data_IF_985443782961
#
_entry.id   IF_985443782961
#
_cell.length_a   1.000
_cell.length_b   1.000
_cell.length_c   1.000
_cell.angle_alpha   90.00
_cell.angle_beta   90.00
_cell.angle_gamma   90.00
#
_symmetry.space_group_name_H-M   'P 1'
#
loop_
_entity.id
_entity.type
_entity.pdbx_description
1 polymer ?
#
# COMPACT_ATOMS: atom_id res chain seq x y z
N UNK A 1 -24.24 7.60 17.66
CA UNK A 1 -23.16 7.76 19.51
C UNK A 1 -22.82 6.14 19.03
N UNK A 2 -21.77 6.16 19.28
CA UNK A 2 -21.56 4.90 19.15
C UNK A 2 -21.47 3.84 20.29
N UNK A 3 -22.52 2.93 20.96
CA UNK A 3 -22.64 2.21 22.05
C UNK A 3 -21.52 0.92 22.25
N UNK A 4 -20.59 1.60 22.98
CA UNK A 4 -19.22 0.61 23.37
C UNK A 4 -19.59 0.09 25.45
N UNK A 5 -20.23 -1.04 25.10
CA UNK A 5 -20.50 -1.48 26.27
C UNK A 5 -19.55 -1.96 27.18
N UNK A 6 -18.24 -2.08 26.91
CA UNK A 6 -17.09 -1.82 28.03
C UNK A 6 -16.07 -0.67 28.13
N UNK A 7 -16.67 0.04 27.29
CA UNK A 7 -16.16 1.35 27.83
C UNK A 7 -15.21 1.53 28.94
N UNK A 8 -15.86 1.44 30.21
CA UNK A 8 -15.17 1.93 31.36
C UNK A 8 -14.77 0.76 32.04
N UNK A 9 -14.63 -0.73 31.48
CA UNK A 9 -13.72 -1.43 32.38
C UNK A 9 -12.67 -1.44 31.80
N UNK A 10 -11.50 -2.02 32.79
CA UNK A 10 -9.99 -2.09 32.68
C UNK A 10 -9.34 -2.92 31.75
N UNK A 11 -8.60 -2.92 31.25
CA UNK A 11 -7.55 -3.64 30.64
C UNK A 11 -8.17 -5.31 31.63
N UNK A 12 -7.77 -5.41 32.38
CA UNK A 12 -7.30 -6.94 33.54
C UNK A 12 -9.22 -7.37 33.63
N UNK A 13 -9.94 -6.37 33.55
CA UNK A 13 -11.67 -6.73 33.94
C UNK A 13 -11.93 -7.57 32.35
N UNK A 14 -11.09 -7.04 31.28
CA UNK A 14 -11.78 -7.51 30.35
C UNK A 14 -11.04 -9.15 30.09
N UNK A 15 -9.69 -9.13 30.12
CA UNK A 15 -9.08 -10.60 30.46
C UNK A 15 -9.49 -11.63 31.31
N UNK A 16 -10.29 -11.23 32.27
CA UNK A 16 -10.83 -12.16 33.10
C UNK A 16 -12.31 -12.37 32.49
N UNK A 17 -12.94 -11.61 32.43
CA UNK A 17 -13.87 -11.81 31.29
C UNK A 17 -13.85 -12.54 29.89
N UNK A 18 -12.91 -12.56 29.40
CA UNK A 18 -12.50 -13.44 27.98
C UNK A 18 -11.73 -14.66 28.72
N UNK A 19 -11.52 -15.16 29.75
CA UNK A 19 -11.18 -16.00 30.73
C UNK A 19 -12.37 -16.70 30.73
N UNK A 20 -13.21 -15.97 31.49
CA UNK A 20 -14.65 -16.70 32.09
C UNK A 20 -15.25 -17.25 30.79
N UNK A 21 -15.62 -16.66 29.70
CA UNK A 21 -15.86 -16.66 28.14
C UNK A 21 -15.53 -17.88 27.79
N UNK A 22 -14.23 -17.96 27.75
CA UNK A 22 -13.11 -18.81 26.58
C UNK A 22 -13.47 -20.17 27.51
N UNK A 23 -13.10 -20.53 28.73
CA UNK A 23 -13.18 -21.24 29.69
C UNK A 23 -14.70 -22.09 30.03
N UNK A 24 -15.90 -21.72 29.21
CA UNK A 24 -17.00 -21.91 29.42
C UNK A 24 -17.71 -21.96 30.73
N UNK A 25 -17.28 -21.07 31.62
CA UNK A 25 -17.93 -20.83 32.65
C UNK A 25 -19.23 -19.78 32.20
N UNK A 26 -19.62 -19.07 31.37
CA UNK A 26 -20.32 -18.53 30.76
C UNK A 26 -20.54 -18.78 29.25
N UNK A 27 -21.87 -18.50 28.86
CA UNK A 27 -22.13 -18.75 27.36
C UNK A 27 -21.35 -17.71 26.28
N UNK A 28 -20.32 -17.82 25.36
CA UNK A 28 -19.53 -17.32 24.61
C UNK A 28 -19.94 -17.62 23.59
N UNK A 29 -19.98 -16.86 22.63
CA UNK A 29 -19.64 -17.10 20.31
C UNK A 29 -18.46 -18.21 20.27
N UNK A 30 -17.39 -17.72 20.97
CA UNK A 30 -15.90 -17.80 20.48
C UNK A 30 -15.01 -18.36 22.20
N UNK A 31 -14.40 -19.29 21.65
CA UNK A 31 -12.96 -19.58 22.81
C UNK A 31 -12.32 -18.51 23.11
N UNK A 32 -12.15 -17.73 22.39
CA UNK A 32 -10.71 -16.66 22.38
C UNK A 32 -9.70 -17.19 22.25
N UNK A 33 -9.32 -18.31 21.91
CA UNK A 33 -8.24 -18.77 21.63
C UNK A 33 -7.47 -18.43 20.94
N UNK A 34 -7.80 -18.31 19.97
CA UNK A 34 -6.95 -17.32 19.05
C UNK A 34 -6.84 -15.67 18.83
N UNK A 35 -7.68 -15.12 19.65
CA UNK A 35 -6.97 -14.00 20.23
C UNK A 35 -6.12 -13.77 21.22
N UNK A 36 -5.99 -14.77 21.54
CA UNK A 36 -5.21 -14.62 23.37
C UNK A 36 -3.86 -14.75 22.97
N UNK A 37 -4.35 -15.90 21.68
CA UNK A 37 -2.41 -16.43 21.18
C UNK A 37 -1.78 -15.37 20.71
N UNK A 38 -2.47 -14.39 19.63
CA UNK A 38 -2.03 -13.43 18.80
C UNK A 38 -1.61 -12.56 20.01
N UNK A 39 -2.43 -11.73 20.84
CA UNK A 39 -1.96 -10.96 22.01
C UNK A 39 -0.55 -11.46 22.52
N UNK A 40 -0.24 -12.55 23.14
CA UNK A 40 0.71 -13.24 23.56
C UNK A 40 1.91 -13.32 22.79
N UNK A 41 1.99 -13.66 21.70
CA UNK A 41 2.18 -13.73 20.83
C UNK A 41 3.01 -12.65 19.90
N UNK A 42 2.47 -11.43 20.01
CA UNK A 42 2.53 -10.10 19.36
C UNK A 42 3.97 -9.69 20.55
N UNK A 43 3.57 -10.65 21.49
CA UNK A 43 4.80 -9.64 22.72
C UNK A 43 6.10 -10.91 22.72
N UNK A 44 6.04 -11.90 22.16
CA UNK A 44 6.71 -13.13 22.40
C UNK A 44 6.77 -13.93 23.93
N UNK A 45 5.52 -13.86 24.31
CA UNK A 45 4.83 -14.90 25.30
C UNK A 45 3.87 -15.76 24.99
N UNK A 46 3.80 -16.75 26.11
CA UNK A 46 2.41 -17.50 25.57
C UNK A 46 1.20 -17.10 26.53
N UNK A 47 1.44 -16.16 27.05
CA UNK A 47 -0.14 -15.43 28.02
C UNK A 47 -0.34 -14.37 27.71
N UNK A 48 -1.50 -13.99 27.29
CA UNK A 48 -1.95 -12.63 27.26
C UNK A 48 -1.56 -11.36 28.16
N UNK A 49 -1.82 -11.48 29.15
CA UNK A 49 -2.34 -11.16 30.38
C UNK A 49 -0.22 -10.53 30.66
N UNK A 50 0.56 -11.56 30.41
CA UNK A 50 1.89 -11.57 30.75
C UNK A 50 1.92 -10.40 29.54
N UNK A 51 1.76 -10.80 28.46
CA UNK A 51 2.15 -9.89 27.48
C UNK A 51 1.85 -8.40 27.84
N UNK A 52 0.84 -8.29 27.80
CA UNK A 52 -0.04 -6.87 28.64
C UNK A 52 0.49 -5.94 29.69
N UNK A 53 0.88 -6.87 30.89
CA UNK A 53 1.89 -6.36 31.92
C UNK A 53 3.24 -6.30 31.53
N UNK A 54 3.78 -6.53 30.29
CA UNK A 54 4.75 -6.43 29.86
C UNK A 54 4.91 -4.94 29.30
N UNK A 55 3.64 -4.95 28.32
CA UNK A 55 3.33 -3.93 27.78
C UNK A 55 3.05 -2.60 28.56
N UNK A 56 2.54 -2.75 29.98
CA UNK A 56 1.99 -1.56 30.67
C UNK A 56 3.89 -1.23 31.73
N UNK A 57 4.47 -2.23 31.97
CA UNK A 57 5.82 -2.06 32.82
C UNK A 57 6.76 -1.12 31.72
N UNK A 58 6.87 -1.65 30.95
CA UNK A 58 7.87 -1.11 29.63
C UNK A 58 7.41 0.60 29.38
N UNK A 59 6.77 0.82 30.20
CA UNK A 59 6.99 2.69 30.89
C UNK A 59 6.84 3.78 29.81
N UNK A 60 5.82 3.86 28.92
CA UNK A 60 5.84 5.44 28.55
C UNK A 60 6.84 5.21 26.64
N UNK A 61 7.69 4.38 26.80
CA UNK A 61 7.86 4.42 25.02
C UNK A 61 7.37 3.97 24.41
N UNK A 62 6.29 3.70 24.72
CA UNK A 62 5.01 2.87 23.99
C UNK A 62 4.01 4.30 23.42
N UNK A 63 4.22 5.05 22.70
CA UNK A 63 3.06 5.62 22.03
C UNK A 63 4.05 6.35 20.62
N UNK A 64 4.06 5.36 19.42
CA UNK A 64 4.37 5.98 18.37
C UNK A 64 2.98 6.57 17.67
N UNK A 65 3.02 7.01 16.66
CA UNK A 65 1.66 7.99 16.28
C UNK A 65 0.45 7.15 16.19
N UNK A 66 0.97 5.77 16.27
CA UNK A 66 -0.18 4.37 16.13
C UNK A 66 -0.63 3.57 16.94
N UNK A 67 -1.64 3.77 17.82
CA UNK A 67 -1.72 2.92 18.36
C UNK A 67 -2.28 1.39 18.65
N UNK A 68 -2.36 0.91 17.04
CA UNK A 68 -2.59 -0.69 16.74
C UNK A 68 -1.53 -1.54 17.70
N UNK A 69 -1.62 -2.57 18.07
CA UNK A 69 -0.86 -3.25 18.93
C UNK A 69 -0.39 -4.65 18.00
N UNK A 70 -0.99 -4.93 16.75
CA UNK A 70 -0.66 -5.91 15.44
C UNK A 70 -0.35 -5.03 14.26
N UNK A 71 1.18 -4.28 14.02
CA UNK A 71 1.40 -2.83 13.03
C UNK A 71 1.11 -3.28 11.77
N UNK A 72 0.88 -2.56 10.78
CA UNK A 72 0.60 -2.65 9.44
C UNK A 72 1.95 -2.95 9.17
N UNK A 73 1.79 -4.35 7.92
CA UNK A 73 2.98 -4.02 7.32
C UNK A 73 3.92 -3.13 6.30
N UNK A 74 2.77 -2.04 6.26
CA UNK A 74 3.12 -0.55 5.63
C UNK A 74 3.59 0.26 6.59
N UNK A 75 2.90 -0.03 7.53
CA UNK A 75 2.78 1.66 8.63
C UNK A 75 4.38 2.18 8.91
N UNK A 76 4.56 3.38 9.02
CA UNK A 76 6.25 3.78 9.37
C UNK A 76 5.35 4.64 10.73
N UNK A 77 4.67 4.39 10.89
CA UNK A 77 4.24 5.89 12.23
C UNK A 77 4.74 5.37 13.62
N UNK A 78 5.04 4.12 13.96
CA UNK A 78 5.31 3.74 14.96
C UNK A 78 6.35 2.48 14.86
N UNK A 79 7.72 2.35 14.55
CA UNK A 79 7.90 1.15 15.16
C UNK A 79 7.46 0.23 15.90
N UNK A 80 7.05 -0.87 15.34
CA UNK A 80 6.36 -1.66 15.65
C UNK A 80 7.42 -3.17 15.73
N UNK A 81 7.32 -3.67 16.96
CA UNK A 81 8.07 -5.40 17.20
C UNK A 81 6.93 -6.51 16.64
N UNK A 82 5.83 -6.29 17.12
CA UNK A 82 5.05 -7.12 17.47
C UNK A 82 5.22 -8.11 16.02
N UNK A 83 5.41 -8.02 15.05
CA UNK A 83 5.26 -8.94 13.96
C UNK A 83 6.86 -9.57 14.14
N UNK A 84 7.98 -9.19 14.06
CA UNK A 84 9.32 -10.02 14.28
C UNK A 84 9.00 -10.38 15.20
N UNK A 85 8.68 -9.81 16.72
CA UNK A 85 8.54 -11.08 18.00
C UNK A 85 7.72 -12.11 17.74
N UNK A 86 6.55 -12.38 16.95
CA UNK A 86 5.24 -13.52 16.59
C UNK A 86 6.72 -13.87 15.34
N UNK A 87 6.71 -14.07 14.48
CA UNK A 87 8.08 -14.69 13.41
C UNK A 87 8.65 -15.38 14.28
N UNK A 88 9.78 -14.65 15.17
CA UNK A 88 10.98 -15.48 15.94
C UNK A 88 10.06 -16.45 16.63
N UNK A 89 8.69 -16.32 17.88
CA UNK A 89 8.55 -17.07 18.51
C UNK A 89 7.98 -18.42 18.08
N UNK A 90 7.04 -18.24 17.06
CA UNK A 90 6.47 -19.46 16.64
C UNK A 90 6.45 -19.44 15.21
N UNK A 91 6.90 -20.76 14.04
CA UNK A 91 7.07 -20.58 13.17
C UNK A 91 5.75 -20.97 12.45
N UNK A 92 4.94 -21.00 12.84
CA UNK A 92 3.27 -20.76 12.03
C UNK A 92 3.29 -19.20 11.92
N UNK A 93 3.53 -18.24 11.97
CA UNK A 93 3.94 -16.99 11.86
C UNK A 93 5.09 -16.85 10.42
N UNK A 94 6.02 -17.89 9.98
CA UNK A 94 6.97 -17.97 8.86
C UNK A 94 6.66 -17.25 7.49
N UNK A 95 5.14 -16.98 6.98
CA UNK A 95 5.03 -16.67 5.85
C UNK A 95 4.29 -15.50 5.67
N UNK A 96 4.74 -14.29 7.15
CA UNK A 96 4.76 -13.34 7.59
C UNK A 96 5.82 -12.43 7.57
N UNK A 97 7.28 -13.10 7.09
CA UNK A 97 8.17 -12.66 7.13
C UNK A 97 8.89 -11.89 6.16
N UNK A 98 8.17 -12.45 5.18
CA UNK A 98 8.59 -11.35 3.54
C UNK A 98 7.37 -9.86 3.88
N UNK A 99 6.87 -9.50 4.46
CA UNK A 99 5.57 -8.81 5.02
C UNK A 99 6.91 -7.84 5.92
N UNK A 100 7.52 -8.68 6.94
CA UNK A 100 8.46 -7.53 8.01
C UNK A 100 9.35 -6.96 7.71
N UNK A 101 10.18 -7.76 6.18
CA UNK A 101 11.42 -7.74 5.23
C UNK A 101 10.77 -6.04 4.58
N UNK A 102 9.64 -6.48 3.50
CA UNK A 102 8.78 -5.43 3.32
C UNK A 102 8.92 -4.14 4.22
N UNK A 103 8.84 -4.25 5.77
CA UNK A 103 7.84 -3.07 6.26
C UNK A 103 9.63 -2.42 6.51
N UNK A 104 10.54 -3.31 6.62
CA UNK A 104 11.98 -3.14 7.18
C UNK A 104 12.54 -1.76 6.13
N UNK A 105 12.33 -2.89 4.91
CA UNK A 105 13.29 -1.55 3.64
C UNK A 105 12.87 -0.45 3.80
N UNK A 106 11.31 -0.13 3.78
CA UNK A 106 10.79 1.15 3.78
C UNK A 106 10.98 2.52 4.85
N UNK A 107 10.92 1.12 6.12
CA UNK A 107 12.11 2.03 6.97
C UNK A 107 13.31 2.46 6.98
N UNK A 108 14.32 1.52 6.40
CA UNK A 108 15.33 1.59 6.34
C UNK A 108 15.34 3.16 5.50
N UNK A 109 15.39 2.78 4.81
CA UNK A 109 15.09 3.93 3.11
C UNK A 109 14.37 5.33 3.22
N UNK A 110 13.91 5.23 4.34
CA UNK A 110 13.06 6.61 4.72
C UNK A 110 13.48 7.76 4.13
N UNK A 111 14.46 8.08 5.18
CA UNK A 111 15.75 9.36 5.20
C UNK A 111 15.84 9.21 3.63
N UNK A 112 16.34 8.41 2.91
CA UNK A 112 17.29 7.86 1.61
C UNK A 112 16.48 9.45 0.57
N UNK A 113 17.26 10.67 0.50
CA UNK A 113 16.81 11.90 -0.56
C UNK A 113 17.16 11.32 -1.89
N UNK A 114 17.89 9.99 -2.20
CA UNK A 114 18.08 9.61 -3.39
C UNK A 114 17.19 8.97 -4.21
N UNK A 115 16.82 8.52 -3.26
CA UNK A 115 15.42 7.11 -3.40
C UNK A 115 13.81 8.62 -3.92
N UNK A 116 14.18 9.45 -3.68
CA UNK A 116 12.80 10.64 -3.98
C UNK A 116 13.02 11.26 -5.04
N UNK A 117 11.51 11.77 -5.22
CA UNK A 117 11.25 12.86 -6.75
C UNK A 117 11.94 13.74 -6.32
N UNK A 118 12.55 14.96 -6.93
CA UNK A 118 13.19 16.21 -6.61
C UNK A 118 12.39 17.45 -7.58
N UNK A 119 11.80 16.94 -8.62
CA UNK A 119 10.68 17.97 -9.40
C UNK A 119 9.25 17.98 -8.75
N UNK A 120 8.78 19.23 -8.24
CA UNK A 120 7.05 19.58 -8.14
C UNK A 120 6.63 19.72 -9.15
N UNK A 121 5.12 18.90 -9.04
CA UNK A 121 4.19 18.80 -10.30
C UNK A 121 3.32 20.38 -10.54
N UNK A 122 3.40 20.86 -9.54
CA UNK A 122 3.02 22.67 -9.49
C UNK A 122 3.81 23.76 -9.86
N UNK A 123 3.29 24.58 -10.71
CA UNK A 123 4.15 25.82 -11.29
C UNK A 123 3.48 26.72 -10.39
N UNK A 124 4.11 27.79 -9.58
CA UNK A 124 3.46 28.89 -8.97
C UNK A 124 4.48 30.12 -9.14
N UNK A 125 3.57 31.11 -10.01
CA UNK A 125 4.39 32.36 -10.60
C UNK A 125 5.54 32.24 -12.08
N UNK A 126 5.72 31.52 -12.27
CA UNK A 126 6.76 30.89 -13.26
C UNK A 126 7.75 30.24 -12.46
N UNK A 127 7.83 29.50 -11.10
CA UNK A 127 8.94 28.80 -10.47
C UNK A 127 7.94 27.25 -10.38
N UNK A 128 9.27 26.58 -10.23
CA UNK A 128 8.76 24.86 -10.09
C UNK A 128 9.87 25.19 -8.35
N UNK A 129 8.67 24.31 -8.04
CA UNK A 129 9.79 24.09 -6.74
C UNK A 129 10.35 22.98 -6.65
N UNK A 130 12.01 22.26 -6.40
CA UNK A 130 12.89 21.74 -5.93
C UNK A 130 13.18 21.51 -4.60
N UNK A 131 12.68 20.18 -4.13
CA UNK A 131 12.91 19.31 -3.06
C UNK A 131 12.70 17.56 -2.98
N UNK A 132 13.09 17.08 -2.25
CA UNK A 132 12.44 15.68 -2.26
C UNK A 132 11.09 15.79 -1.69
N UNK A 133 10.14 15.10 -2.27
CA UNK A 133 8.68 15.03 -2.28
C UNK A 133 8.52 13.54 -2.08
N UNK A 134 7.80 12.87 -3.24
CA UNK A 134 7.28 11.88 -3.32
C UNK A 134 8.61 10.63 -3.86
N UNK A 135 8.39 9.71 -4.08
CA UNK A 135 9.28 8.06 -4.15
C UNK A 135 9.71 8.22 -5.74
N UNK A 136 10.81 8.38 -6.00
CA UNK A 136 11.34 7.96 -7.37
C UNK A 136 10.67 6.92 -8.36
N UNK A 137 10.30 7.63 -9.30
CA UNK A 137 10.12 6.19 -10.12
C UNK A 137 10.68 4.84 -10.25
N UNK A 138 11.86 4.95 -9.46
CA UNK A 138 13.07 3.69 -9.99
C UNK A 138 12.49 3.03 -8.29
N UNK A 139 12.25 3.68 -7.57
CA UNK A 139 11.96 2.95 -5.95
C UNK A 139 10.40 2.55 -5.77
N UNK A 140 9.54 3.02 -6.58
CA UNK A 140 8.19 2.76 -6.89
C UNK A 140 8.38 1.43 -7.33
N UNK A 141 8.97 1.15 -8.67
CA UNK A 141 9.00 0.00 -9.31
C UNK A 141 9.78 -1.23 -8.51
N UNK A 142 10.34 -1.04 -7.61
CA UNK A 142 11.31 -1.85 -7.03
C UNK A 142 9.94 -2.28 -6.08
N UNK A 143 9.25 -1.60 -5.10
CA UNK A 143 8.04 -1.61 -4.24
C UNK A 143 7.21 -2.24 -4.87
N UNK A 144 6.60 -2.20 -6.02
CA UNK A 144 5.78 -3.16 -6.90
C UNK A 144 6.21 -4.42 -6.99
N UNK A 145 7.60 -4.67 -7.61
CA UNK A 145 8.00 -5.59 -8.13
C UNK A 145 8.45 -6.63 -6.60
N UNK A 146 8.35 -6.24 -5.53
CA UNK A 146 8.68 -6.57 -4.00
C UNK A 146 7.30 -7.11 -3.64
N UNK A 147 6.08 -6.42 -3.36
CA UNK A 147 4.72 -7.12 -3.42
C UNK A 147 4.26 -8.04 -4.38
N UNK A 148 4.85 -8.12 -5.92
CA UNK A 148 4.78 -8.99 -6.32
C UNK A 148 5.31 -10.30 -6.30
N UNK A 149 6.58 -10.22 -5.83
CA UNK A 149 7.67 -11.10 -5.93
C UNK A 149 6.40 -12.40 -4.21
N UNK A 150 6.04 -11.26 -3.42
CA UNK A 150 5.45 -11.84 -2.05
C UNK A 150 4.51 -12.57 -2.30
N UNK A 151 3.53 -11.83 -3.07
CA UNK A 151 2.46 -12.54 -3.32
C UNK A 151 2.52 -13.72 -4.21
N UNK A 152 3.11 -14.27 -5.21
CA UNK A 152 4.02 -15.05 -5.69
C UNK A 152 4.05 -16.27 -4.73
N UNK A 153 5.56 -16.22 -4.09
CA UNK A 153 5.96 -16.57 -2.74
C UNK A 153 4.92 -16.91 -1.86
N UNK A 154 3.86 -16.64 -1.50
CA UNK A 154 2.60 -16.84 -0.80
C UNK A 154 2.00 -17.80 -1.22
N UNK A 155 1.68 -17.56 -2.60
CA UNK A 155 0.63 -18.30 -3.44
C UNK A 155 1.57 -19.43 -3.75
N UNK A 156 2.82 -19.92 -4.07
CA UNK A 156 3.43 -20.91 -3.45
C UNK A 156 3.53 -22.04 -2.37
N UNK A 157 3.43 -21.22 -1.15
CA UNK A 157 3.72 -21.78 0.24
C UNK A 157 2.12 -21.99 0.37
N UNK A 158 1.04 -21.60 -0.13
CA UNK A 158 0.16 -22.14 0.41
C UNK A 158 -0.75 -23.31 -0.94
N UNK A 159 0.05 -23.03 -1.90
CA UNK A 159 -0.21 -24.61 -2.58
C UNK A 159 0.43 -25.97 -2.20
N UNK A 160 2.03 -25.25 -1.90
CA UNK A 160 2.30 -26.53 -1.58
C UNK A 160 1.98 -27.30 -0.01
N UNK A 161 1.53 -26.23 1.11
CA UNK A 161 0.59 -26.51 1.84
C UNK A 161 -0.70 -26.98 2.04
N UNK A 162 -1.54 -26.98 0.59
CA UNK A 162 -2.57 -27.06 0.38
C UNK A 162 -3.47 -26.18 1.64
N UNK A 163 -3.82 -25.01 1.61
CA UNK A 163 -4.30 -23.98 2.15
C UNK A 163 -4.50 -22.92 1.36
N UNK A 164 -5.07 -21.85 1.64
CA UNK A 164 -5.30 -20.56 0.81
C UNK A 164 -4.16 -19.60 1.24
N UNK A 165 -4.12 -18.74 0.42
CA UNK A 165 -2.79 -17.98 0.89
C UNK A 165 -3.37 -17.13 1.83
N UNK A 166 -2.55 -17.01 2.97
CA UNK A 166 -3.07 -16.10 4.08
C UNK A 166 -2.99 -14.76 3.51
N UNK A 167 -2.14 -13.80 2.89
CA UNK A 167 -2.26 -12.69 2.08
C UNK A 167 -1.92 -12.51 0.57
N UNK A 168 -2.58 -11.47 0.13
CA UNK A 168 -2.22 -10.85 -1.15
C UNK A 168 -2.30 -9.80 -1.18
N UNK A 169 -1.21 -8.87 -1.91
CA UNK A 169 -0.83 -7.63 -1.54
C UNK A 169 -0.89 -6.64 -2.86
N UNK A 170 -1.25 -7.32 -4.18
CA UNK A 170 -1.69 -6.88 -5.22
C UNK A 170 -2.37 -7.68 -5.71
N UNK A 171 -3.77 -7.99 -5.44
CA UNK A 171 -4.68 -8.45 -5.98
C UNK A 171 -4.75 -7.73 -7.66
N UNK A 172 -5.99 -8.35 -8.61
CA UNK A 172 -5.65 -8.16 -9.54
C UNK A 172 -6.37 -6.75 -10.25
N UNK A 173 -7.32 -6.29 -8.91
CA UNK A 173 -8.02 -4.75 -9.20
C UNK A 173 -7.08 -3.80 -9.03
N UNK A 174 -6.22 -4.18 -8.04
CA UNK A 174 -4.79 -2.98 -7.27
C UNK A 174 -4.09 -3.33 -8.66
N UNK A 175 -3.40 -4.55 -8.81
CA UNK A 175 -2.29 -4.84 -10.22
C UNK A 175 -2.90 -3.57 -11.20
N UNK A 176 -3.94 -3.19 -12.24
CA UNK A 176 -4.73 -2.72 -12.37
C UNK A 176 -4.82 -1.51 -12.40
N UNK A 177 -4.71 -1.27 -11.50
CA UNK A 177 -5.44 0.52 -11.12
C UNK A 177 -4.06 1.27 -10.54
N UNK A 178 -3.09 0.05 -10.17
CA UNK A 178 -1.55 1.00 -9.73
C UNK A 178 -0.97 1.18 -11.15
N UNK A 179 -0.82 -0.08 -11.90
CA UNK A 179 -0.23 0.65 -13.68
C UNK A 179 -0.65 1.65 -14.32
N UNK A 180 -1.86 1.95 -14.21
CA UNK A 180 -2.93 2.59 -14.44
C UNK A 180 -2.71 3.83 -14.12
N UNK A 181 -2.86 3.93 -12.54
CA UNK A 181 -1.83 5.31 -11.81
C UNK A 181 -0.46 5.83 -12.23
N UNK A 182 0.64 4.59 -12.47
CA UNK A 182 1.66 4.85 -12.37
C UNK A 182 2.02 5.01 -13.96
N UNK A 183 1.28 4.83 -15.26
CA UNK A 183 1.50 5.30 -16.46
C UNK A 183 0.52 6.82 -16.60
N UNK A 184 -0.21 7.08 -15.92
CA UNK A 184 -1.23 8.36 -16.04
C UNK A 184 -0.05 9.77 -15.77
N UNK A 185 0.54 9.20 -14.35
CA UNK A 185 1.43 10.08 -13.95
C UNK A 185 2.63 10.13 -14.61
N UNK A 186 2.93 9.29 -15.72
CA UNK A 186 4.28 9.56 -16.47
C UNK A 186 5.45 8.98 -15.26
N UNK A 187 5.25 8.03 -14.48
CA UNK A 187 6.08 7.24 -13.47
C UNK A 187 6.77 6.05 -14.25
N UNK A 188 5.70 5.39 -14.71
CA UNK A 188 6.35 4.14 -16.05
C UNK A 188 5.88 3.66 -16.89
N UNK A 189 5.60 3.17 -18.15
CA UNK A 189 5.57 2.81 -19.15
C UNK A 189 4.37 2.07 -19.13
N UNK A 190 2.79 2.19 -19.94
CA UNK A 190 1.67 1.27 -19.68
C UNK A 190 2.10 -0.42 -19.71
N UNK A 191 1.73 -0.99 -18.97
CA UNK A 191 1.84 -2.12 -18.42
C UNK A 191 3.28 -2.80 -18.29
N UNK A 192 4.03 -1.94 -17.58
CA UNK A 192 5.06 -2.07 -16.85
C UNK A 192 5.04 -3.29 -15.62
N UNK A 193 3.94 -2.73 -14.51
CA UNK A 193 3.67 -3.68 -13.31
C UNK A 193 3.02 -5.44 -14.01
N UNK A 194 2.54 -5.15 -15.13
CA UNK A 194 2.08 -6.39 -15.86
C UNK A 194 3.41 -7.43 -16.77
N UNK A 195 4.35 -6.40 -16.96
CA UNK A 195 5.60 -7.08 -17.41
C UNK A 195 6.16 -7.76 -16.11
N UNK A 196 6.14 -7.46 -15.15
CA UNK A 196 7.23 -7.50 -14.16
C UNK A 196 6.08 -8.37 -13.68
N UNK A 197 4.90 -8.58 -13.18
CA UNK A 197 4.47 -9.58 -13.21
C UNK A 197 4.27 -10.97 -14.01
N UNK A 198 4.24 -11.06 -15.30
CA UNK A 198 4.67 -11.86 -15.77
C UNK A 198 5.73 -12.48 -16.08
N UNK A 199 7.20 -11.71 -15.89
CA UNK A 199 8.32 -11.67 -15.34
C UNK A 199 8.91 -12.62 -14.04
N UNK A 200 8.04 -12.88 -13.21
CA UNK A 200 8.35 -13.75 -12.22
C UNK A 200 7.29 -15.00 -12.15
N UNK A 201 6.32 -14.76 -12.81
CA UNK A 201 5.49 -16.02 -12.62
C UNK A 201 5.58 -17.00 -13.63
N UNK A 202 5.93 -16.64 -15.18
CA UNK A 202 6.64 -17.52 -16.88
C UNK A 202 7.95 -17.09 -16.71
N UNK A 203 8.70 -16.34 -16.68
CA UNK A 203 10.04 -16.57 -16.27
C UNK A 203 10.74 -16.84 -15.43
N UNK A 204 10.32 -16.80 -14.17
CA UNK A 204 10.79 -17.29 -12.95
C UNK A 204 11.80 -16.24 -12.49
N UNK A 205 12.24 -15.07 -13.15
CA UNK A 205 12.74 -14.08 -12.71
C UNK A 205 12.57 -13.60 -11.01
N UNK A 206 12.97 -13.25 -10.49
CA UNK A 206 13.12 -13.05 -8.96
C UNK A 206 13.82 -11.97 -8.58
N UNK A 207 12.71 -11.20 -7.64
CA UNK A 207 13.14 -9.69 -6.71
C UNK A 207 12.26 -9.62 -5.72
N UNK A 208 13.67 -10.25 -5.01
CA UNK A 208 13.74 -10.68 -3.54
C UNK A 208 14.10 -9.18 -2.84
N UNK A 209 13.37 -8.68 -2.02
CA UNK A 209 13.44 -7.58 -1.06
C UNK A 209 15.12 -7.72 -0.86
N UNK A 210 15.82 -6.29 -0.39
CA UNK A 210 17.24 -6.84 -0.40
C UNK A 210 17.06 -5.74 1.65
N UNK A 211 18.32 -6.59 2.22
CA UNK A 211 18.70 -5.75 3.51
C UNK A 211 19.47 -4.68 3.45
N UNK A 212 19.31 -3.60 3.98
CA UNK A 212 19.75 -2.37 3.52
C UNK A 212 20.16 -1.82 5.21
N UNK A 213 20.73 -1.22 5.00
CA UNK A 213 21.38 -0.71 6.75
C UNK A 213 20.02 0.70 7.17
N UNK A 214 19.90 0.99 8.02
CA UNK A 214 19.19 2.11 8.13
C UNK A 214 19.81 3.08 7.80
N UNK A 215 19.26 4.16 7.34
CA UNK A 215 19.89 5.53 6.81
C UNK A 215 19.41 6.22 7.66
N UNK A 216 20.58 7.18 8.97
CA UNK A 216 20.17 8.03 9.66
C UNK A 216 18.90 8.54 9.42
N UNK A 217 18.22 9.49 10.60
CA UNK A 217 16.93 10.66 10.61
C UNK A 217 18.42 11.69 10.25
N UNK A 218 17.68 12.47 8.67
CA UNK A 218 18.12 13.95 8.71
C UNK A 218 17.30 15.09 8.35
N UNK A 219 17.79 16.55 8.43
CA UNK A 219 16.59 17.27 7.74
C UNK A 219 16.45 17.23 6.40
N UNK A 220 14.91 17.39 6.00
CA UNK A 220 14.93 17.44 4.71
C UNK A 220 15.64 18.52 4.13
N UNK A 221 15.90 18.23 2.84
CA UNK A 221 16.99 19.26 2.08
C UNK A 221 15.50 20.75 1.94
N UNK A 222 16.24 21.85 2.43
CA UNK A 222 15.67 23.52 1.65
C UNK A 222 15.10 23.55 0.50
N UNK A 223 14.58 23.80 0.32
CA UNK A 223 13.59 24.06 -0.98
C UNK A 223 14.16 24.94 -1.49
N UNK A 224 14.49 24.50 -3.03
CA UNK A 224 14.80 24.99 -4.16
C UNK A 224 13.93 25.59 -5.17
N UNK A 225 13.99 27.09 -5.95
CA UNK A 225 12.55 27.42 -6.69
C UNK A 225 13.85 27.45 -8.73
N UNK A 226 13.20 27.31 -9.51
CA UNK A 226 13.77 26.66 -10.45
C UNK A 226 12.96 27.22 -11.76
N UNK A 227 13.05 28.73 -12.14
CA UNK A 227 12.42 29.52 -13.04
C UNK A 227 12.03 28.68 -14.28
N UNK A 228 10.77 28.33 -14.56
CA UNK A 228 10.16 27.86 -15.81
C UNK A 228 9.43 28.52 -16.65
N UNK A 229 9.32 30.26 -16.28
CA UNK A 229 8.19 30.85 -17.22
C UNK A 229 6.79 30.53 -17.02
N UNK A 230 6.17 31.38 -17.92
CA UNK A 230 4.39 31.33 -17.40
C UNK A 230 3.78 30.56 -19.06
N UNK A 231 5.01 30.40 -19.81
CA UNK A 231 4.35 29.99 -21.28
C UNK A 231 4.71 28.40 -21.42
N UNK A 232 4.74 27.91 -20.35
CA UNK A 232 4.47 26.41 -20.06
C UNK A 232 3.59 25.78 -20.93
N UNK A 233 2.26 25.83 -20.48
CA UNK A 233 1.29 25.47 -21.39
C UNK A 233 0.53 25.85 -22.64
N UNK A 234 1.64 26.90 -22.94
CA UNK A 234 1.38 27.50 -24.33
C UNK A 234 2.01 27.23 -25.21
N UNK A 235 3.08 26.41 -24.97
CA UNK A 235 4.63 25.75 -26.07
C UNK A 235 3.99 24.61 -25.80
N UNK A 236 3.53 23.51 -25.29
CA UNK A 236 2.92 22.49 -25.51
C UNK A 236 2.06 23.06 -26.80
N UNK A 237 2.40 22.19 -27.93
CA UNK A 237 1.72 22.03 -28.87
C UNK A 237 0.54 21.88 -28.41
N UNK A 238 -0.67 22.89 -29.06
CA UNK A 238 -2.34 22.76 -28.41
C UNK A 238 -2.75 21.16 -29.68
N UNK A 239 -1.79 20.23 -28.68
CA UNK A 239 -1.77 18.85 -29.14
C UNK A 239 -2.96 18.09 -28.85
N UNK A 240 -3.71 17.41 -29.97
CA UNK A 240 -5.32 17.10 -30.28
C UNK A 240 -4.67 15.60 -29.04
N UNK A 241 -3.69 15.71 -28.89
CA UNK A 241 -3.05 14.53 -27.86
C UNK A 241 -2.94 14.80 -26.47
N UNK A 242 -3.34 16.17 -25.89
CA UNK A 242 -2.83 16.22 -24.39
C UNK A 242 -4.48 15.66 -23.70
N UNK A 243 -4.11 15.35 -22.67
CA UNK A 243 -5.01 14.40 -21.68
C UNK A 243 -5.69 13.40 -22.30
N UNK A 244 -6.77 12.68 -21.69
CA UNK A 244 -7.52 11.39 -21.78
C UNK A 244 -8.28 11.36 -23.06
N UNK A 245 -7.73 12.63 -23.76
CA UNK A 245 -8.98 12.70 -25.18
C UNK A 245 -8.07 11.76 -26.08
N UNK A 246 -8.83 10.98 -27.43
CA UNK A 246 -8.73 10.56 -28.42
C UNK A 246 -9.23 10.66 -29.58
N UNK A 247 -8.59 11.64 -30.91
CA UNK A 247 -9.32 11.82 -31.91
C UNK A 247 -9.34 10.70 -32.58
N UNK A 248 -8.72 9.87 -32.75
CA UNK A 248 -9.33 8.32 -33.12
C UNK A 248 -10.17 7.60 -32.82
N UNK A 249 -11.15 7.81 -31.53
CA UNK A 249 -11.37 7.14 -30.78
C UNK A 249 -12.81 7.83 -31.04
N UNK A 250 -13.40 9.33 -31.00
CA UNK A 250 -14.26 10.15 -31.54
C UNK A 250 -14.57 9.59 -32.76
N UNK A 251 -13.75 9.74 -33.78
CA UNK A 251 -13.98 9.54 -35.36
C UNK A 251 -14.68 8.71 -35.50
N UNK A 252 -14.21 7.12 -34.47
CA UNK A 252 -14.61 5.99 -35.00
C UNK A 252 -15.73 5.97 -34.39
N UNK A 253 -16.25 6.67 -33.49
CA UNK A 253 -17.49 6.82 -32.48
C UNK A 253 -19.25 7.82 -32.56
N UNK A 254 -18.15 8.46 -33.53
CA UNK A 254 -19.05 9.96 -33.84
C UNK A 254 -20.75 9.63 -33.83
N UNK A 255 -21.24 8.54 -34.67
CA UNK A 255 -22.66 8.11 -34.22
C UNK A 255 -23.25 7.30 -33.67
N UNK A 256 -22.18 6.98 -32.54
CA UNK A 256 -22.48 5.75 -31.85
C UNK A 256 -22.81 6.33 -30.59
N UNK A 257 -23.87 4.86 -30.34
CA UNK A 257 -24.21 5.25 -28.79
C UNK A 257 -22.97 4.84 -27.33
N UNK A 258 -21.84 4.57 -28.21
CA UNK A 258 -20.84 4.35 -26.98
C UNK A 258 -19.80 5.49 -27.30
N UNK A 259 -19.91 6.40 -27.73
CA UNK A 259 -19.54 7.62 -28.21
C UNK A 259 -18.80 8.18 -27.00
N UNK A 260 -17.72 8.50 -26.47
CA UNK A 260 -16.92 9.97 -25.54
C UNK A 260 -18.15 10.75 -25.31
N UNK A 261 -19.25 11.15 -24.59
CA UNK A 261 -19.38 12.37 -24.52
C UNK A 261 -18.29 13.73 -24.46
N UNK A 262 -18.82 14.56 -24.96
CA UNK A 262 -17.75 16.04 -24.51
C UNK A 262 -18.04 17.16 -23.78
N UNK A 263 -17.28 17.35 -23.01
CA UNK A 263 -17.39 18.64 -22.19
C UNK A 263 -17.08 19.96 -22.43
N UNK A 264 -17.40 20.66 -21.90
CA UNK A 264 -16.48 22.22 -21.97
C UNK A 264 -16.18 22.54 -20.91
N UNK A 265 -14.74 22.69 -20.74
CA UNK A 265 -14.45 23.57 -19.25
C UNK A 265 -14.14 24.56 -18.80
N UNK A 266 -13.84 25.59 -17.67
CA UNK A 266 -14.59 26.94 -17.81
C UNK A 266 -13.02 27.50 -18.64
N UNK A 267 -12.12 26.91 -18.67
CA UNK A 267 -11.25 27.64 -19.87
C UNK A 267 -11.09 27.38 -21.00
N UNK A 268 -12.78 26.74 -21.76
CA UNK A 268 -12.64 26.54 -23.05
C UNK A 268 -12.06 25.63 -23.42
N UNK A 269 -11.47 24.35 -22.86
CA UNK A 269 -10.61 23.11 -23.39
C UNK A 269 -11.97 22.49 -23.40
N UNK A 270 -12.28 21.89 -24.40
CA UNK A 270 -13.03 20.27 -24.82
C UNK A 270 -12.45 18.78 -24.16
N UNK A 271 -12.90 18.34 -23.43
CA UNK A 271 -12.53 16.97 -22.51
C UNK A 271 -13.71 16.20 -22.99
N UNK A 272 -12.95 14.70 -22.81
CA UNK A 272 -14.04 13.81 -22.93
C UNK A 272 -15.24 13.89 -20.97
N UNK A 273 -16.32 13.75 -21.11
CA UNK A 273 -17.35 13.81 -19.89
C UNK A 273 -17.28 12.61 -19.20
N UNK A 274 -16.09 12.08 -18.31
CA UNK A 274 -15.65 11.27 -18.13
C UNK A 274 -16.19 11.28 -16.63
N UNK A 275 -17.22 9.86 -16.02
CA UNK A 275 -17.51 10.26 -14.42
C UNK A 275 -16.18 10.62 -13.58
N UNK A 276 -17.12 11.30 -12.43
CA UNK A 276 -15.59 11.98 -11.70
C UNK A 276 -15.69 11.66 -10.51
N UNK A 277 -14.79 10.97 -9.72
CA UNK A 277 -15.20 10.59 -8.17
C UNK A 277 -13.53 11.04 -7.30
N UNK A 278 -13.87 11.07 -6.36
CA UNK A 278 -12.41 10.82 -5.50
C UNK A 278 -11.75 9.54 -5.27
N UNK A 279 -12.64 8.59 -5.76
CA UNK A 279 -11.89 7.21 -5.58
C UNK A 279 -12.66 6.88 -7.44
N UNK A 280 -11.55 5.99 -7.56
CA UNK A 280 -11.78 4.89 -8.67
C UNK A 280 -11.81 3.07 -8.55
N UNK A 281 -12.91 2.58 -8.67
CA UNK A 281 -12.47 1.42 -8.86
C UNK A 281 -12.45 0.55 -10.37
N UNK A 282 -11.50 -0.80 -10.26
CA UNK A 282 -11.85 -1.35 -11.50
C UNK A 282 -12.73 -2.18 -11.22
N UNK A 283 -13.72 -2.42 -12.74
CA UNK A 283 -14.72 -3.37 -12.72
C UNK A 283 -14.12 -4.73 -12.61
N UNK A 284 -14.38 -6.11 -12.25
CA UNK A 284 -14.10 -7.05 -11.92
C UNK A 284 -14.76 -8.11 -12.96
N UNK A 285 -15.58 -7.74 -13.51
CA UNK A 285 -15.70 -8.60 -14.92
C UNK A 285 -14.66 -8.39 -16.06
N UNK A 286 -14.58 -6.87 -16.51
CA UNK A 286 -13.90 -6.66 -17.32
C UNK A 286 -11.90 -6.91 -16.93
N UNK A 287 -11.97 -6.91 -15.32
CA UNK A 287 -10.24 -7.26 -15.01
C UNK A 287 -10.48 -8.83 -15.32
N UNK A 288 -11.02 -9.65 -15.25
CA UNK A 288 -10.82 -11.02 -15.60
C UNK A 288 -10.61 -11.53 -17.19
N UNK A 289 -11.14 -10.29 -18.12
CA UNK A 289 -10.91 -10.23 -19.54
C UNK A 289 -9.47 -10.19 -19.94
N UNK A 290 -9.02 -8.94 -19.32
CA UNK A 290 -7.66 -8.77 -19.17
C UNK A 290 -6.71 -9.89 -18.71
N UNK A 291 -7.47 -10.79 -17.79
CA UNK A 291 -6.63 -11.96 -17.45
C UNK A 291 -6.60 -13.18 -17.64
N UNK A 292 -7.53 -13.46 -19.02
CA UNK A 292 -8.31 -14.42 -19.61
C UNK A 292 -7.42 -15.41 -20.50
N UNK A 293 -5.91 -14.69 -20.69
CA UNK A 293 -5.14 -15.68 -21.82
C UNK A 293 -3.66 -15.10 -21.37
N UNK A 294 -3.35 -15.96 -20.40
CA UNK A 294 -1.79 -16.88 -20.13
C UNK A 294 -1.90 -18.23 -19.42
#
# INVERSE_FOLDING_TARGET
MATCPVCDWPDDDIWEGIALYGGGARPSYSDFEDMRRIYAHAVGTSCAVVADAILEGAGSRRQGKCGARLGCHVCQMAEDKSLANMIEYDARYAYAAGLQRLNRFIRHTRFDWKRRHWVGRTIRGGFIKIQPDTHHPAMLRELVRYMLQLDYDEQCRSERAGERPKFELLPLDLLIAVDALQSLNGLARPFAVWADWRDIRLRGLRYDIPEVPQIPQSTVPAARFLHVGKEWDDTAAAAEWSGLRDPYLESFTADSACGPALQATANGRVVWALPTAQQFSVDAEAALLINCRV
#
